data_IF_905879686371
#
_entry.id   IF_905879686371
#
_cell.length_a   1.000
_cell.length_b   1.000
_cell.length_c   1.000
_cell.angle_alpha   90.00
_cell.angle_beta   90.00
_cell.angle_gamma   90.00
#
_symmetry.space_group_name_H-M   'P 1'
#
loop_
_entity.id
_entity.type
_entity.pdbx_description
1 polymer ?
#
# COMPACT_ATOMS: atom_id res chain seq x y z
N UNK A 1 13.81 4.30 34.38
CA UNK A 1 14.68 4.60 33.15
C UNK A 1 13.37 5.25 32.46
N UNK A 2 13.80 6.85 32.14
CA UNK A 2 12.59 7.55 31.45
C UNK A 2 12.51 7.42 29.74
N UNK A 3 11.17 6.83 29.21
CA UNK A 3 11.13 6.49 27.37
C UNK A 3 11.68 7.87 27.34
N UNK A 4 12.89 6.99 26.17
CA UNK A 4 13.14 8.27 24.96
C UNK A 4 12.77 8.15 23.99
N UNK A 5 10.89 7.63 24.00
CA UNK A 5 10.47 7.88 22.69
C UNK A 5 10.16 9.26 22.12
N UNK A 6 9.49 10.13 23.39
CA UNK A 6 9.28 11.03 22.91
C UNK A 6 10.25 12.48 23.11
N UNK A 7 11.49 11.93 22.49
CA UNK A 7 12.63 12.88 21.95
C UNK A 7 13.33 12.24 20.71
N UNK A 8 12.71 11.19 20.33
CA UNK A 8 12.67 10.78 18.87
C UNK A 8 12.35 11.87 17.51
N UNK A 9 12.66 12.00 16.52
CA UNK A 9 12.60 12.81 15.61
C UNK A 9 11.89 11.78 14.51
N UNK A 10 10.63 11.70 13.79
CA UNK A 10 10.17 10.66 13.25
C UNK A 10 10.28 11.81 11.25
N UNK A 11 11.12 11.33 10.74
CA UNK A 11 11.12 11.73 9.21
C UNK A 11 10.08 10.44 8.19
N UNK A 12 9.39 11.52 7.36
CA UNK A 12 8.35 10.88 6.90
C UNK A 12 8.60 11.11 5.51
N UNK A 13 8.99 9.97 4.40
CA UNK A 13 9.32 10.52 2.95
C UNK A 13 7.80 10.18 1.87
N UNK A 14 6.88 11.44 1.65
CA UNK A 14 6.04 11.24 1.58
C UNK A 14 5.26 12.20 2.17
N UNK A 15 4.53 13.12 1.40
CA UNK A 15 3.48 13.70 2.05
C UNK A 15 1.95 13.82 1.86
N UNK A 16 1.28 12.26 1.61
CA UNK A 16 0.22 12.33 0.70
C UNK A 16 -0.52 12.12 1.96
N UNK A 17 -1.77 11.34 1.55
CA UNK A 17 -2.96 10.55 2.58
C UNK A 17 -2.78 9.89 3.77
N UNK A 18 -1.47 8.81 3.14
CA UNK A 18 -1.04 8.01 4.46
C UNK A 18 -0.62 8.49 5.38
N UNK A 19 0.85 9.84 4.61
CA UNK A 19 1.24 10.24 5.75
C UNK A 19 0.57 11.14 6.51
N UNK A 20 -0.74 11.56 6.00
CA UNK A 20 -1.38 12.30 7.06
C UNK A 20 -2.01 11.93 8.13
N UNK A 21 -2.47 10.35 7.89
CA UNK A 21 -3.01 9.39 8.42
C UNK A 21 -2.27 9.25 9.55
N UNK A 22 -1.04 8.83 9.26
CA UNK A 22 0.58 8.59 9.99
C UNK A 22 0.59 9.72 10.96
N UNK A 23 0.47 11.19 10.55
CA UNK A 23 0.63 12.59 11.06
C UNK A 23 -0.16 12.75 12.42
N UNK A 24 -1.47 11.66 12.48
CA UNK A 24 -2.72 11.66 13.24
C UNK A 24 -2.31 11.02 14.27
N UNK A 25 -1.63 9.90 14.23
CA UNK A 25 -1.20 8.99 15.00
C UNK A 25 -0.11 9.45 15.89
N UNK A 26 1.09 10.22 15.48
CA UNK A 26 2.20 10.67 15.49
C UNK A 26 1.48 11.55 16.84
N UNK A 27 0.96 12.53 16.34
CA UNK A 27 0.26 13.70 17.26
C UNK A 27 -0.32 13.06 18.59
N UNK A 28 -1.52 12.28 18.32
CA UNK A 28 -1.68 11.68 19.44
C UNK A 28 -0.79 10.86 20.43
N UNK A 29 0.27 9.91 19.96
CA UNK A 29 1.87 9.70 21.19
C UNK A 29 2.21 11.10 21.27
N UNK A 30 2.38 12.19 21.17
CA UNK A 30 3.45 13.11 21.04
C UNK A 30 4.97 13.15 19.92
N UNK A 31 4.75 12.51 19.10
CA UNK A 31 5.93 12.24 18.29
C UNK A 31 6.16 13.20 17.56
N UNK A 32 7.58 13.81 17.44
CA UNK A 32 8.10 14.70 16.79
C UNK A 32 7.78 14.46 15.28
N UNK A 33 7.28 15.21 14.52
CA UNK A 33 7.11 14.66 13.04
C UNK A 33 7.94 15.63 11.85
N UNK A 34 8.98 15.23 11.30
CA UNK A 34 9.41 15.66 9.82
C UNK A 34 9.02 14.86 8.76
N UNK A 35 8.51 15.88 7.39
CA UNK A 35 7.82 15.27 6.40
C UNK A 35 8.68 15.61 5.00
N UNK A 36 9.14 15.20 4.29
CA UNK A 36 9.54 15.47 2.74
C UNK A 36 8.86 15.58 1.63
N UNK A 37 8.28 16.05 1.02
CA UNK A 37 7.22 15.93 -0.22
C UNK A 37 7.54 17.03 -1.25
N UNK A 38 7.31 16.81 -2.31
CA UNK A 38 7.53 17.83 -3.28
C UNK A 38 6.86 18.43 -3.56
N UNK A 39 5.57 18.49 -3.26
CA UNK A 39 4.30 19.48 -3.24
C UNK A 39 4.32 20.37 -2.00
N UNK A 40 4.48 22.15 -2.45
CA UNK A 40 3.83 22.83 -1.59
C UNK A 40 2.22 22.62 -1.15
N UNK A 41 1.28 22.11 -1.85
CA UNK A 41 -0.16 21.63 -1.55
C UNK A 41 0.13 20.21 -0.86
N UNK A 42 1.19 19.78 -0.43
CA UNK A 42 0.94 18.30 0.46
C UNK A 42 -0.14 18.62 1.56
N UNK A 43 -1.11 17.19 1.47
CA UNK A 43 -1.80 16.97 2.68
C UNK A 43 -1.37 16.91 4.35
N UNK A 44 -0.33 16.80 4.28
CA UNK A 44 0.67 16.87 5.25
C UNK A 44 1.49 18.18 6.06
N UNK A 45 1.67 19.26 4.75
CA UNK A 45 2.02 20.57 5.05
C UNK A 45 1.91 21.11 6.40
N UNK A 46 0.58 21.22 6.38
CA UNK A 46 -0.09 22.29 7.93
C UNK A 46 -0.30 21.36 9.70
N UNK A 47 0.45 19.87 8.94
CA UNK A 47 -0.03 19.00 10.28
C UNK A 47 1.22 18.41 11.07
N UNK A 48 2.34 18.28 9.98
CA UNK A 48 3.51 17.86 10.41
C UNK A 48 4.34 19.33 11.28
N UNK A 49 5.23 18.95 11.94
CA UNK A 49 5.67 19.54 12.96
C UNK A 49 6.99 20.48 12.33
N UNK A 50 7.46 20.20 11.05
CA UNK A 50 8.46 20.47 10.29
C UNK A 50 8.05 20.23 8.68
N UNK A 51 7.65 21.06 7.95
CA UNK A 51 7.66 20.59 6.29
C UNK A 51 8.90 20.99 5.57
N UNK A 52 9.65 19.69 5.12
CA UNK A 52 10.77 20.56 3.44
C UNK A 52 9.53 19.50 2.43
N UNK A 53 9.83 21.17 1.62
CA UNK A 53 9.31 20.99 0.02
C UNK A 53 10.60 20.68 -1.02
N UNK A 54 10.29 19.50 -1.37
CA UNK A 54 11.47 18.88 -1.76
C UNK A 54 11.18 17.09 -2.45
N UNK A 55 12.25 16.95 -3.51
CA UNK A 55 12.11 15.81 -3.90
C UNK A 55 12.79 14.31 -3.10
N UNK A 56 11.52 13.50 -2.88
CA UNK A 56 12.24 12.44 -2.30
C UNK A 56 13.08 11.60 -2.86
N UNK A 57 12.69 11.23 -4.54
CA UNK A 57 13.29 10.79 -5.69
C UNK A 57 14.93 11.12 -5.65
N UNK A 58 15.23 12.57 -5.30
CA UNK A 58 16.56 12.74 -4.97
C UNK A 58 17.21 12.55 -3.82
N UNK A 59 18.29 12.24 -4.09
CA UNK A 59 19.44 11.24 -3.32
C UNK A 59 20.23 12.30 -2.66
N UNK A 60 20.56 13.59 -3.07
CA UNK A 60 21.01 14.46 -1.78
C UNK A 60 19.64 15.48 -1.06
N UNK A 61 18.82 15.42 -1.39
CA UNK A 61 17.51 15.63 -0.91
C UNK A 61 17.04 14.92 0.08
N UNK A 62 17.20 13.66 -0.14
CA UNK A 62 16.60 12.57 0.95
C UNK A 62 17.84 12.69 1.92
N UNK A 63 19.43 12.68 1.79
CA UNK A 63 20.43 12.53 2.76
C UNK A 63 19.84 14.13 3.35
N UNK A 64 20.25 15.03 2.78
CA UNK A 64 20.05 16.56 3.49
C UNK A 64 18.47 16.69 4.83
N UNK A 65 17.54 16.09 4.30
CA UNK A 65 16.09 15.71 4.93
C UNK A 65 16.55 15.03 6.06
N UNK A 66 17.37 13.79 6.20
CA UNK A 66 17.59 13.08 7.50
C UNK A 66 18.26 13.48 8.22
N UNK A 67 18.97 14.76 8.51
CA UNK A 67 19.53 14.88 9.54
C UNK A 67 18.79 15.56 10.82
N UNK A 68 18.05 16.17 10.63
CA UNK A 68 16.83 16.35 11.56
C UNK A 68 16.07 15.26 11.96
N UNK A 69 16.36 13.73 11.42
CA UNK A 69 15.79 12.29 12.16
C UNK A 69 16.11 11.55 12.73
N UNK A 70 15.48 10.97 13.88
CA UNK A 70 16.41 9.79 14.49
C UNK A 70 16.02 8.60 13.74
N UNK A 71 14.49 8.44 13.54
CA UNK A 71 14.11 7.11 12.82
C UNK A 71 13.36 7.40 11.16
N UNK A 72 13.61 6.92 10.15
CA UNK A 72 13.17 7.44 8.85
C UNK A 72 12.26 6.45 8.52
N UNK A 73 10.49 6.35 7.94
CA UNK A 73 9.81 6.06 6.74
C UNK A 73 9.42 6.72 6.12
N UNK A 74 9.09 6.09 4.95
CA UNK A 74 7.93 6.40 4.03
C UNK A 74 6.41 5.43 4.09
N UNK A 75 5.85 6.60 3.02
CA UNK A 75 4.21 6.61 2.41
C UNK A 75 4.25 6.00 1.09
N UNK A 76 5.38 5.98 0.61
CA UNK A 76 5.53 6.12 -0.97
C UNK A 76 6.23 4.99 -1.50
N UNK A 77 6.47 4.26 -2.49
CA UNK A 77 7.71 3.54 -2.82
C UNK A 77 8.23 4.46 -3.64
N UNK A 78 8.46 4.89 -4.31
CA UNK A 78 8.75 5.92 -5.23
C UNK A 78 9.69 6.49 -4.68
N UNK A 79 10.64 6.58 -3.60
CA UNK A 79 11.75 7.19 -2.77
C UNK A 79 13.01 6.96 -3.46
N UNK A 80 14.45 7.44 -2.99
CA UNK A 80 15.38 7.09 -3.44
C UNK A 80 16.19 6.00 -2.51
N UNK A 81 16.33 4.53 -2.85
CA UNK A 81 16.60 3.85 -2.06
C UNK A 81 17.88 3.59 -2.33
N UNK A 82 18.79 4.24 -3.00
CA UNK A 82 20.29 4.53 -3.18
C UNK A 82 20.92 5.02 -1.63
N UNK A 83 19.89 6.24 -1.48
CA UNK A 83 19.94 7.30 -0.37
C UNK A 83 19.57 6.81 0.89
N UNK A 84 18.46 5.94 0.74
CA UNK A 84 17.70 4.89 2.05
C UNK A 84 19.15 3.88 2.75
N UNK A 85 19.71 3.20 1.47
CA UNK A 85 20.85 2.19 1.78
C UNK A 85 22.18 2.89 2.32
N UNK A 86 22.30 3.87 1.94
CA UNK A 86 23.44 4.97 2.45
C UNK A 86 23.63 5.70 4.10
N UNK A 87 22.25 6.21 3.98
CA UNK A 87 21.87 6.14 5.74
C UNK A 87 21.67 5.19 6.57
N UNK A 88 21.55 3.57 6.18
CA UNK A 88 21.64 2.29 7.00
C UNK A 88 22.68 2.60 7.32
N UNK A 89 23.64 3.04 6.09
CA UNK A 89 25.25 2.35 7.00
C UNK A 89 25.69 3.84 7.36
N UNK A 90 24.89 4.81 7.37
CA UNK A 90 25.65 5.66 8.34
C UNK A 90 24.97 5.65 10.04
N UNK A 91 24.24 4.08 9.81
CA UNK A 91 23.58 3.96 11.32
C UNK A 91 22.28 4.37 11.98
N UNK A 92 21.70 5.14 10.75
CA UNK A 92 20.15 5.62 10.71
C UNK A 92 19.37 4.82 10.42
N UNK A 93 18.03 5.08 11.41
CA UNK A 93 16.97 3.91 11.76
C UNK A 93 16.23 4.00 10.79
N UNK A 94 16.50 2.99 9.24
CA UNK A 94 15.51 3.31 8.16
C UNK A 94 14.35 2.07 8.25
N UNK A 95 12.96 2.20 8.32
CA UNK A 95 11.58 1.22 8.28
C UNK A 95 10.67 1.55 7.18
N UNK A 96 10.31 0.61 6.47
CA UNK A 96 11.37 -0.67 6.58
C UNK A 96 12.58 -0.36 5.70
N UNK A 97 13.43 -1.52 5.53
CA UNK A 97 14.72 -1.17 5.03
C UNK A 97 14.66 -1.33 3.28
N UNK A 98 15.86 -0.50 3.30
CA UNK A 98 16.06 -0.14 1.62
C UNK A 98 16.15 -1.45 0.74
N UNK A 99 16.63 -2.85 1.38
CA UNK A 99 16.62 -3.69 0.50
C UNK A 99 15.57 -4.95 0.51
N UNK A 100 14.62 -4.18 1.60
CA UNK A 100 12.90 -4.99 1.39
C UNK A 100 12.06 -3.79 0.31
N UNK A 101 12.36 -2.13 0.41
CA UNK A 101 12.27 -1.37 -0.56
C UNK A 101 12.33 -1.50 -1.94
N UNK A 102 13.52 -1.92 -2.49
CA UNK A 102 14.14 -2.58 -3.87
C UNK A 102 14.42 -3.36 -4.28
N UNK A 103 13.40 -4.40 -3.41
CA UNK A 103 12.90 -6.00 -4.15
C UNK A 103 11.39 -5.57 -4.51
N UNK A 104 10.63 -4.75 -4.04
CA UNK A 104 9.38 -4.26 -4.12
C UNK A 104 9.33 -3.15 -5.63
N UNK A 105 9.94 -2.00 -4.61
CA UNK A 105 9.99 -0.95 -6.78
C UNK A 105 10.44 -1.62 -7.55
N UNK A 106 10.53 -3.11 -8.00
CA UNK A 106 10.65 -3.91 -9.15
C UNK A 106 9.65 -5.44 -9.32
N UNK A 107 8.50 -4.99 -9.73
CA UNK A 107 7.98 -6.32 -10.07
C UNK A 107 8.61 -7.98 -10.63
N UNK A 108 9.82 -7.73 -11.21
CA UNK A 108 10.41 -8.73 -11.84
C UNK A 108 11.07 -9.15 -10.63
N UNK A 109 12.00 -7.98 -9.86
CA UNK A 109 12.67 -8.80 -8.52
C UNK A 109 11.51 -9.77 -7.32
N UNK A 110 10.64 -8.48 -7.08
CA UNK A 110 9.42 -9.17 -6.12
C UNK A 110 8.79 -10.20 -7.34
N UNK A 111 8.61 -11.17 -8.09
CA UNK A 111 8.16 -11.80 -8.45
C UNK A 111 9.10 -13.00 -8.21
N UNK A 112 10.56 -12.79 -8.44
CA UNK A 112 11.64 -13.71 -8.33
C UNK A 112 11.72 -14.01 -6.81
N UNK A 113 11.35 -13.30 -5.86
CA UNK A 113 11.92 -13.37 -4.09
C UNK A 113 10.51 -14.25 -4.36
N UNK A 114 8.95 -14.29 -4.66
CA UNK A 114 8.20 -14.68 -3.95
C UNK A 114 8.51 -16.27 -4.96
N UNK A 115 8.99 -16.79 -6.47
CA UNK A 115 9.55 -17.89 -6.55
C UNK A 115 10.72 -18.63 -5.71
N UNK A 116 11.87 -17.77 -4.84
CA UNK A 116 12.77 -18.25 -4.13
C UNK A 116 12.25 -18.53 -3.11
N UNK A 117 11.08 -17.99 -2.11
CA UNK A 117 10.89 -18.21 -0.86
C UNK A 117 9.55 -19.26 -0.95
N UNK A 118 9.65 -19.75 -2.15
CA UNK A 118 8.17 -20.81 -2.15
C UNK A 118 6.64 -20.12 -1.92
N UNK A 119 6.64 -18.59 -2.45
CA UNK A 119 5.62 -17.94 -2.27
C UNK A 119 4.50 -18.16 -3.58
N UNK A 120 3.55 -18.99 -3.47
CA UNK A 120 2.49 -19.26 -4.58
C UNK A 120 2.29 -17.58 -5.09
N UNK A 121 2.28 -17.58 -6.51
CA UNK A 121 2.10 -16.07 -7.22
C UNK A 121 1.39 -16.59 -8.83
N UNK A 122 1.08 -16.33 -9.46
CA UNK A 122 0.95 -16.56 -10.87
C UNK A 122 2.13 -16.61 -11.80
N UNK A 123 2.41 -17.48 -12.68
CA UNK A 123 3.47 -17.63 -13.73
C UNK A 123 4.00 -16.40 -14.52
N UNK A 124 5.17 -16.34 -14.41
CA UNK A 124 4.97 -14.76 -15.03
C UNK A 124 6.82 -15.41 -15.82
N UNK A 125 6.97 -14.24 -17.30
CA UNK A 125 8.07 -13.98 -17.81
C UNK A 125 8.93 -12.67 -17.93
N UNK A 126 9.90 -12.27 -17.84
CA UNK A 126 10.96 -11.13 -17.63
C UNK A 126 10.96 -10.84 -18.97
N UNK A 127 10.59 -9.73 -19.69
CA UNK A 127 11.02 -9.28 -21.29
C UNK A 127 11.51 -7.95 -21.02
N UNK A 128 12.94 -7.77 -21.78
CA UNK A 128 13.89 -6.27 -21.13
C UNK A 128 13.11 -5.38 -22.27
N UNK A 129 12.13 -5.55 -23.27
CA UNK A 129 11.95 -4.92 -24.24
C UNK A 129 11.36 -5.47 -25.31
N UNK A 130 10.30 -4.42 -25.87
CA UNK A 130 8.98 -5.14 -26.54
C UNK A 130 8.85 -5.92 -28.10
N UNK A 131 10.58 -5.70 -28.31
CA UNK A 131 10.97 -6.48 -29.31
C UNK A 131 11.36 -7.95 -28.93
N UNK A 132 11.62 -8.35 -27.60
CA UNK A 132 11.89 -9.94 -26.67
C UNK A 132 10.70 -10.52 -26.88
N UNK A 133 9.62 -9.55 -26.52
CA UNK A 133 8.23 -9.80 -26.42
C UNK A 133 7.52 -10.32 -27.73
N UNK A 134 7.57 -9.83 -28.47
CA UNK A 134 7.14 -9.93 -30.13
C UNK A 134 7.89 -11.32 -30.85
N UNK A 135 9.00 -11.75 -30.29
CA UNK A 135 9.50 -12.28 -30.78
C UNK A 135 9.21 -13.71 -30.11
N UNK A 136 8.73 -13.44 -28.93
CA UNK A 136 8.36 -14.62 -27.93
C UNK A 136 6.90 -15.41 -28.37
N UNK A 137 6.05 -14.25 -28.93
CA UNK A 137 5.21 -14.28 -29.11
C UNK A 137 4.85 -14.95 -30.87
N UNK A 138 6.06 -14.35 -31.33
CA UNK A 138 6.04 -15.45 -33.12
C UNK A 138 6.32 -16.91 -32.61
N UNK A 139 6.97 -17.58 -31.74
CA UNK A 139 6.72 -18.38 -31.14
C UNK A 139 5.70 -19.35 -30.94
N UNK A 140 5.03 -18.88 -30.27
CA UNK A 140 3.56 -19.23 -29.65
C UNK A 140 4.01 -19.45 -28.19
N UNK A 141 4.63 -18.51 -27.27
CA UNK A 141 5.34 -18.95 -26.01
C UNK A 141 4.39 -18.12 -24.71
N UNK A 142 4.04 -17.42 -25.55
CA UNK A 142 2.99 -16.62 -24.87
C UNK A 142 1.54 -16.94 -24.58
N UNK A 143 0.82 -17.22 -23.93
CA UNK A 143 -0.64 -17.48 -23.67
C UNK A 143 -1.43 -15.93 -23.59
N UNK A 144 -2.45 -15.96 -24.59
CA UNK A 144 -3.63 -15.06 -23.89
C UNK A 144 -5.00 -15.65 -23.36
N UNK A 145 -5.43 -14.91 -22.41
CA UNK A 145 -4.85 -13.83 -22.11
C UNK A 145 -4.12 -13.76 -21.22
N UNK A 146 -2.83 -13.15 -21.11
CA UNK A 146 -2.10 -12.68 -20.02
C UNK A 146 -1.80 -11.62 -19.42
N UNK A 147 -1.16 -10.64 -18.03
CA UNK A 147 -1.21 -9.39 -17.99
C UNK A 147 -0.07 -9.29 -18.02
N UNK A 148 0.22 -7.91 -19.37
CA UNK A 148 1.43 -6.99 -19.13
C UNK A 148 1.43 -6.47 -17.79
N UNK A 149 2.35 -6.38 -17.17
CA UNK A 149 3.57 -5.22 -16.37
C UNK A 149 4.47 -4.67 -16.57
N UNK A 150 4.76 -3.11 -16.53
CA UNK A 150 5.97 -2.43 -16.41
C UNK A 150 6.44 -3.04 -15.00
N UNK A 151 7.89 -3.03 -15.01
CA UNK A 151 8.67 -3.37 -13.64
C UNK A 151 8.75 -2.59 -12.59
N UNK A 152 8.99 -1.14 -12.90
CA UNK A 152 9.09 -0.40 -12.08
C UNK A 152 7.90 0.84 -12.22
N UNK A 153 7.89 1.91 -11.47
CA UNK A 153 6.77 2.94 -11.31
C UNK A 153 5.35 2.75 -11.72
N UNK A 154 4.94 1.45 -11.53
CA UNK A 154 4.11 1.23 -11.56
C UNK A 154 2.98 1.38 -10.52
N UNK A 155 1.79 1.80 -10.59
CA UNK A 155 0.97 2.42 -9.27
C UNK A 155 -0.72 2.50 -9.71
N UNK A 156 -1.01 1.80 -9.11
CA UNK A 156 -2.87 2.47 -8.38
C UNK A 156 -3.85 1.78 -10.40
N UNK A 157 -3.21 0.75 -10.81
CA UNK A 157 -3.70 0.59 -11.91
C UNK A 157 -2.57 0.94 -13.66
N UNK A 158 -1.69 2.19 -13.15
CA UNK A 158 -0.95 2.52 -14.05
C UNK A 158 -0.11 1.77 -14.39
N UNK A 159 0.47 1.32 -15.69
CA UNK A 159 1.52 0.05 -15.85
C UNK A 159 0.91 -1.67 -15.84
N UNK A 160 -0.18 -1.86 -15.93
CA UNK A 160 -0.97 -2.65 -16.19
C UNK A 160 -2.15 -2.90 -17.14
N UNK A 161 -2.09 -3.93 -17.63
CA UNK A 161 -2.95 -3.99 -19.25
C UNK A 161 -2.89 -5.19 -19.11
N UNK A 162 -4.09 -5.75 -19.55
CA UNK A 162 -4.45 -7.26 -19.84
C UNK A 162 -4.50 -6.98 -21.45
N UNK A 163 -3.92 -8.08 -21.85
CA UNK A 163 -3.78 -8.78 -23.70
C UNK A 163 -4.46 -9.44 -23.61
N UNK A 164 -5.65 -9.54 -24.45
CA UNK A 164 -6.55 -10.34 -24.83
C UNK A 164 -5.93 -10.96 -26.36
N UNK A 165 -4.90 -10.45 -26.88
CA UNK A 165 -4.24 -11.13 -28.04
C UNK A 165 -3.14 -10.36 -28.65
N UNK A 166 -2.67 -10.64 -29.57
CA UNK A 166 -0.93 -10.40 -29.76
C UNK A 166 -0.80 -8.55 -30.64
N UNK A 167 -2.50 -8.35 -30.90
CA UNK A 167 -2.29 -6.90 -31.18
C UNK A 167 -2.53 -6.19 -30.07
N UNK A 168 -2.30 -6.40 -28.99
CA UNK A 168 -2.95 -5.38 -27.45
C UNK A 168 -1.25 -5.03 -27.33
N UNK A 169 -0.19 -5.46 -27.83
CA UNK A 169 0.86 -5.37 -27.70
C UNK A 169 1.52 -4.00 -28.27
N UNK A 170 0.89 -3.62 -30.22
CA UNK A 170 1.27 -2.66 -30.50
C UNK A 170 1.02 -1.35 -29.32
N UNK A 171 0.37 -1.20 -28.43
CA UNK A 171 -0.07 0.29 -27.60
C UNK A 171 0.82 -0.22 -26.53
N UNK A 172 1.58 -0.89 -26.45
CA UNK A 172 2.28 -1.17 -24.97
C UNK A 172 3.99 -0.12 -25.62
N UNK A 173 4.49 0.47 -24.51
CA UNK A 173 5.45 1.12 -24.18
C UNK A 173 6.95 -0.01 -24.12
N UNK A 174 7.90 0.85 -24.93
CA UNK A 174 9.35 -0.03 -25.23
C UNK A 174 9.95 0.02 -23.97
N UNK A 175 9.56 -1.06 -22.45
CA UNK A 175 10.30 -0.43 -21.28
C UNK A 175 10.59 -2.44 -20.87
N UNK A 176 11.01 -2.11 -20.02
CA UNK A 176 11.26 -3.60 -18.99
C UNK A 176 9.78 -4.09 -19.01
N UNK A 177 9.65 -4.95 -18.55
CA UNK A 177 8.26 -5.83 -18.11
C UNK A 177 8.15 -7.13 -17.90
N UNK A 178 7.46 -7.28 -17.39
CA UNK A 178 7.06 -8.81 -16.98
C UNK A 178 5.27 -8.95 -17.56
N UNK A 179 5.55 -10.20 -18.56
CA UNK A 179 4.07 -10.93 -18.36
C UNK A 179 3.58 -12.37 -17.44
N UNK A 180 2.70 -11.88 -16.70
CA UNK A 180 1.34 -13.04 -15.89
C UNK A 180 0.47 -13.88 -16.69
N UNK A 181 0.71 -15.11 -16.37
CA UNK A 181 -0.37 -15.69 -16.49
C UNK A 181 -1.97 -14.58 -15.93
N UNK A 182 -2.66 -15.23 -16.91
CA UNK A 182 -4.17 -14.26 -16.13
C UNK A 182 -4.74 -15.40 -15.45
N UNK A 183 -4.85 -15.03 -14.00
CA UNK A 183 -5.36 -15.77 -13.04
C UNK A 183 -6.96 -15.75 -12.99
N UNK A 184 -8.08 -16.38 -13.31
CA UNK A 184 -9.09 -16.28 -13.21
C UNK A 184 -10.07 -16.29 -11.99
N UNK A 185 -9.34 -15.39 -10.95
CA UNK A 185 -10.07 -15.25 -9.77
C UNK A 185 -11.18 -15.06 -9.39
N UNK A 186 -11.90 -15.37 -8.47
CA UNK A 186 -13.24 -14.56 -7.90
C UNK A 186 -13.13 -13.75 -6.84
N UNK A 187 -12.37 -13.96 -6.20
CA UNK A 187 -12.25 -12.44 -5.12
C UNK A 187 -10.17 -11.60 -5.22
N UNK A 188 -10.84 -10.75 -5.15
CA UNK A 188 -9.10 -10.13 -4.84
C UNK A 188 -9.28 -9.87 -2.60
N UNK A 189 -8.09 -10.53 -1.93
CA UNK A 189 -7.89 -10.39 -0.91
C UNK A 189 -7.03 -9.51 -0.04
N UNK A 190 -6.74 -8.84 0.96
CA UNK A 190 -5.81 -8.32 1.34
C UNK A 190 -5.60 -8.73 2.04
N UNK A 191 -4.02 -8.74 3.66
CA UNK A 191 -3.66 -8.90 4.37
C UNK A 191 -2.73 -7.94 4.69
N UNK A 192 -3.29 -6.90 5.89
CA UNK A 192 -2.07 -6.29 6.19
C UNK A 192 -1.13 -6.92 7.62
N UNK A 193 0.22 -6.97 7.56
CA UNK A 193 0.98 -7.24 8.67
C UNK A 193 1.96 -6.06 9.31
N UNK A 194 1.83 -6.34 10.47
CA UNK A 194 3.22 -5.27 11.52
C UNK A 194 3.64 -6.19 11.97
N UNK A 195 4.76 -5.96 11.92
CA UNK A 195 6.85 -6.60 12.94
C UNK A 195 7.01 -5.50 12.93
N UNK A 196 7.49 -5.74 14.51
CA UNK A 196 8.56 -4.45 14.95
C UNK A 196 9.76 -4.76 14.93
N UNK A 197 11.11 -3.93 14.89
CA UNK A 197 12.33 -4.25 15.08
C UNK A 197 12.73 -5.79 16.22
N UNK A 198 12.13 -6.20 17.27
CA UNK A 198 12.07 -7.06 17.91
C UNK A 198 11.45 -8.41 18.01
N UNK A 199 10.38 -8.64 16.17
CA UNK A 199 10.34 -9.82 15.71
C UNK A 199 8.88 -9.94 16.14
N UNK A 200 8.04 -9.05 16.84
CA UNK A 200 6.86 -9.51 16.95
C UNK A 200 5.86 -9.05 16.10
N UNK A 201 4.51 -9.84 15.41
CA UNK A 201 4.44 -9.99 14.73
C UNK A 201 2.83 -9.93 14.89
N UNK A 202 1.62 -9.47 13.85
CA UNK A 202 0.20 -9.38 14.32
C UNK A 202 -0.48 -8.66 12.94
N UNK A 203 -1.05 -9.62 12.47
CA UNK A 203 -1.95 -9.25 11.48
C UNK A 203 -3.21 -8.92 11.54
N UNK A 204 -3.76 -7.66 10.72
CA UNK A 204 -5.32 -7.98 10.70
C UNK A 204 -6.27 -8.46 9.95
N UNK A 205 -7.71 -8.59 10.20
CA UNK A 205 -8.46 -9.19 9.20
C UNK A 205 -8.15 -9.46 8.19
N UNK A 206 -8.45 -10.23 7.47
CA UNK A 206 -8.24 -10.33 6.13
C UNK A 206 -9.35 -9.81 5.53
N UNK A 207 -9.41 -8.95 4.78
CA UNK A 207 -10.15 -8.10 3.91
C UNK A 207 -10.54 -8.74 2.32
N UNK A 208 -11.86 -8.23 1.80
CA UNK A 208 -11.94 -8.19 0.31
C UNK A 208 -12.21 -7.28 0.04
N UNK A 209 -11.42 -6.96 -1.34
CA UNK A 209 -11.28 -5.86 -2.06
C UNK A 209 -12.26 -5.75 -3.11
N UNK A 210 -13.58 -5.02 -3.53
CA UNK A 210 -14.37 -4.67 -4.80
C UNK A 210 -13.63 -3.43 -5.80
N UNK A 211 -13.80 -3.87 -6.91
CA UNK A 211 -12.77 -2.93 -7.98
C UNK A 211 -14.21 -2.35 -8.42
N UNK A 212 -13.84 -1.45 -8.93
CA UNK A 212 -14.74 -0.50 -9.80
C UNK A 212 -14.53 -0.90 -11.19
N UNK A 213 -15.23 -1.93 -11.92
CA UNK A 213 -14.97 -2.50 -13.08
C UNK A 213 -14.33 -1.25 -14.32
N UNK A 214 -14.50 -0.18 -14.53
CA UNK A 214 -14.48 1.06 -15.20
C UNK A 214 -13.13 1.43 -15.18
N UNK A 215 -12.75 1.67 -13.89
CA UNK A 215 -11.81 2.48 -13.34
C UNK A 215 -10.32 1.42 -13.36
N UNK A 216 -10.83 0.18 -12.77
CA UNK A 216 -9.61 -1.12 -12.38
C UNK A 216 -9.16 -0.14 -10.72
N UNK A 217 -9.89 0.46 -9.76
CA UNK A 217 -9.70 0.84 -8.86
C UNK A 217 -10.24 0.91 -7.14
N UNK A 218 -9.87 0.31 -6.22
CA UNK A 218 -10.44 -0.55 -5.21
C UNK A 218 -11.74 0.73 -5.22
N UNK A 219 -12.58 0.26 -5.20
CA UNK A 219 -14.02 1.10 -4.41
C UNK A 219 -14.49 0.56 -2.91
N UNK A 220 -14.58 -0.42 -2.70
CA UNK A 220 -15.11 -0.94 -1.35
C UNK A 220 -13.81 -1.74 -0.89
N UNK A 221 -13.52 -2.08 0.94
CA UNK A 221 -12.44 -3.15 0.84
C UNK A 221 -13.56 -2.94 2.40
N UNK A 222 -14.11 -4.91 2.47
CA UNK A 222 -15.01 -5.17 3.34
C UNK A 222 -14.02 -6.17 4.16
N UNK A 223 -14.37 -6.24 5.72
CA UNK A 223 -13.56 -6.62 6.30
C UNK A 223 -14.83 -7.29 7.96
N UNK A 224 -14.53 -8.44 8.03
CA UNK A 224 -13.69 -9.49 7.42
C UNK A 224 -14.19 -10.04 6.32
N UNK A 225 -13.37 -10.46 5.23
CA UNK A 225 -13.90 -10.77 3.96
C UNK A 225 -14.51 -11.98 4.23
N UNK A 226 -15.61 -12.37 2.69
CA UNK A 226 -16.17 -13.29 3.56
C UNK A 226 -15.64 -14.61 2.57
N UNK A 227 -14.80 -15.07 3.65
CA UNK A 227 -14.11 -16.55 2.93
C UNK A 227 -14.22 -18.04 4.37
N UNK A 228 -13.89 -19.02 3.78
CA UNK A 228 -13.60 -19.95 5.20
C UNK A 228 -12.64 -19.82 5.75
N UNK A 229 -12.90 -20.29 6.58
CA UNK A 229 -11.62 -19.78 8.07
C UNK A 229 -10.44 -20.32 7.94
N UNK A 230 -10.43 -21.46 6.99
CA UNK A 230 -9.38 -21.62 6.55
C UNK A 230 -8.51 -21.62 5.54
N UNK A 231 -9.39 -20.80 4.97
CA UNK A 231 -8.67 -19.78 3.43
C UNK A 231 -8.05 -18.45 4.16
N UNK A 232 -9.21 -17.81 5.20
CA UNK A 232 -8.01 -17.00 6.26
C UNK A 232 -7.13 -16.99 6.82
N UNK A 233 -6.99 -18.50 7.37
CA UNK A 233 -5.85 -18.93 8.29
C UNK A 233 -4.30 -18.49 7.31
N UNK A 234 -5.02 -19.93 6.28
CA UNK A 234 -3.98 -19.43 5.15
C UNK A 234 -3.15 -18.21 4.35
N UNK A 235 -4.55 -17.00 4.28
CA UNK A 235 -3.87 -15.69 4.12
C UNK A 235 -3.05 -15.17 5.25
N UNK A 236 -3.32 -15.30 6.08
CA UNK A 236 -2.60 -14.86 7.17
C UNK A 236 -1.05 -15.18 7.42
N UNK A 237 -0.97 -16.62 7.24
CA UNK A 237 0.03 -17.39 7.49
C UNK A 237 1.37 -17.06 6.35
N UNK A 238 0.17 -16.90 5.20
CA UNK A 238 1.29 -16.54 3.84
C UNK A 238 1.87 -15.01 3.80
N UNK A 239 0.66 -13.90 4.58
CA UNK A 239 1.30 -12.84 4.57
C UNK A 239 2.42 -12.89 5.75
N UNK A 240 2.12 -13.45 6.68
CA UNK A 240 3.43 -13.47 7.99
C UNK A 240 4.46 -13.95 7.13
N UNK A 241 4.62 -15.11 6.49
CA UNK A 241 5.53 -15.42 6.11
C UNK A 241 6.56 -14.54 5.38
N UNK A 242 5.39 -13.68 4.09
CA UNK A 242 6.51 -12.63 3.38
C UNK A 242 7.14 -12.04 4.22
N UNK A 243 6.37 -11.40 5.02
CA UNK A 243 6.75 -10.35 5.60
C UNK A 243 7.92 -11.07 6.35
N UNK A 244 8.16 -12.03 7.10
CA UNK A 244 9.35 -12.61 7.53
C UNK A 244 10.51 -12.96 6.52
N UNK A 245 10.39 -13.19 5.60
CA UNK A 245 11.43 -13.16 4.38
C UNK A 245 11.78 -11.92 3.90
N UNK A 246 11.25 -10.86 3.78
CA UNK A 246 11.48 -9.75 3.48
C UNK A 246 12.32 -9.14 4.85
N UNK A 247 12.64 -9.55 6.01
CA UNK A 247 12.80 -8.77 7.02
C UNK A 247 11.50 -7.34 7.10
N UNK A 248 11.04 -7.06 6.95
CA UNK A 248 10.05 -6.04 6.74
C UNK A 248 9.46 -5.79 8.05
N UNK A 249 10.59 -4.49 8.79
CA UNK A 249 10.14 -3.36 9.81
C UNK A 249 8.81 -2.63 9.55
N UNK A 250 7.71 -2.75 10.16
CA UNK A 250 6.78 -1.64 9.64
C UNK A 250 5.53 -2.45 9.46
N UNK A 251 5.13 -2.11 8.27
CA UNK A 251 4.00 -2.57 7.71
C UNK A 251 4.26 -3.25 6.59
N UNK A 252 3.63 -4.44 5.86
CA UNK A 252 3.24 -4.56 4.93
C UNK A 252 1.71 -4.99 4.40
N UNK A 253 1.41 -4.53 3.37
CA UNK A 253 0.71 -4.92 2.75
C UNK A 253 0.19 -6.25 1.99
N UNK A 254 -0.21 -7.22 1.87
CA UNK A 254 -0.04 -8.40 1.11
C UNK A 254 -1.70 -8.74 0.08
N UNK A 255 -1.49 -8.18 -0.80
CA UNK A 255 -2.65 -7.89 -1.90
C UNK A 255 -2.57 -10.10 -2.67
N UNK A 256 -3.57 -10.59 -2.95
CA UNK A 256 -4.07 -11.89 -3.05
C UNK A 256 -5.15 -12.17 -3.91
N UNK A 257 -4.73 -12.84 -4.95
CA UNK A 257 -6.20 -13.44 -5.50
C UNK A 257 -6.65 -14.91 -5.05
N UNK A 258 -7.89 -15.34 -4.91
CA UNK A 258 -9.14 -16.39 -4.32
C UNK A 258 -9.20 -16.80 -5.34
N UNK A 259 -8.78 -18.21 -5.96
CA UNK A 259 -9.42 -19.08 -7.56
C UNK A 259 -9.92 -20.30 -6.61
N UNK A 260 -11.28 -20.83 -6.47
CA UNK A 260 -11.90 -21.52 -5.19
C UNK A 260 -10.64 -21.99 -3.84
N UNK A 261 -9.97 -22.75 -3.60
CA UNK A 261 -9.35 -23.07 -2.37
C UNK A 261 -7.72 -22.38 -2.63
N UNK A 262 -7.58 -22.38 -3.52
CA UNK A 262 -5.86 -21.73 -4.34
C UNK A 262 -6.12 -20.12 -3.93
N UNK A 263 -4.92 -20.07 -3.19
CA UNK A 263 -4.68 -18.45 -3.21
C UNK A 263 -3.18 -18.05 -3.96
N UNK A 264 -3.18 -16.77 -4.69
CA UNK A 264 -1.98 -16.99 -5.42
C UNK A 264 -1.47 -14.71 -4.87
N UNK A 265 -0.30 -14.66 -4.68
CA UNK A 265 0.01 -13.16 -4.25
C UNK A 265 0.10 -13.02 -5.87
N UNK A 266 -0.33 -11.73 -5.81
CA UNK A 266 -0.24 -10.70 -6.68
C UNK A 266 1.10 -9.85 -6.26
N UNK A 267 0.90 -8.72 -5.57
CA UNK A 267 1.43 -7.82 -4.87
C UNK A 267 1.99 -7.42 -4.05
N UNK A 268 2.99 -7.12 -3.19
CA UNK A 268 2.76 -6.46 -1.32
C UNK A 268 3.60 -5.10 -1.84
N UNK A 269 3.05 -3.99 -0.79
CA UNK A 269 3.29 -2.90 -0.20
C UNK A 269 4.29 -2.57 1.07
N UNK A 270 5.30 -2.40 1.18
CA UNK A 270 6.17 -1.84 2.67
C UNK A 270 5.58 -0.82 3.44
N UNK A 271 4.22 -0.09 3.73
CA UNK A 271 4.19 0.61 3.61
C UNK A 271 2.03 0.75 4.36
N UNK A 272 1.76 1.76 4.97
CA UNK A 272 0.04 1.64 5.34
C UNK A 272 -0.69 1.51 3.81
N UNK A 273 -1.50 1.11 3.67
CA UNK A 273 -2.37 0.54 2.63
C UNK A 273 -3.93 1.08 2.54
N UNK A 274 -4.56 1.43 1.42
CA UNK A 274 -6.05 1.53 1.58
C UNK A 274 -6.66 0.71 1.88
N UNK A 275 -6.63 -1.09 1.84
CA UNK A 275 -7.48 -2.00 2.76
C UNK A 275 -7.07 -1.89 3.52
N UNK A 276 -6.29 -1.43 4.33
CA UNK A 276 -6.07 -1.01 6.10
C UNK A 276 -6.93 0.36 6.39
N UNK A 277 -7.99 0.95 6.07
CA UNK A 277 -7.99 2.39 6.61
C UNK A 277 -8.84 1.75 7.37
N UNK A 278 -10.11 0.92 7.13
CA UNK A 278 -11.07 0.67 8.16
C UNK A 278 -10.69 0.44 9.48
N UNK A 279 -9.11 -0.20 9.37
CA UNK A 279 -8.69 -0.45 10.98
C UNK A 279 -8.48 0.79 12.27
N UNK A 280 -9.07 2.15 11.26
CA UNK A 280 -8.93 3.31 11.93
C UNK A 280 -10.45 3.52 12.95
N UNK A 281 -11.06 3.04 12.56
CA UNK A 281 -12.33 2.83 13.60
C UNK A 281 -12.37 1.70 14.15
N UNK A 282 -12.57 0.52 13.26
CA UNK A 282 -12.55 -0.86 13.73
C UNK A 282 -11.80 -1.55 14.46
N UNK A 283 -10.35 -1.42 14.87
CA UNK A 283 -9.23 -2.25 15.68
C UNK A 283 -9.31 -1.13 16.57
N UNK A 284 -8.89 -1.50 17.73
CA UNK A 284 -7.98 -1.05 19.11
C UNK A 284 -6.62 -0.10 18.64
N UNK A 285 -6.73 -0.54 17.55
CA UNK A 285 -5.12 -0.07 17.10
C UNK A 285 -4.75 -0.58 15.33
N UNK A 286 -5.03 0.73 14.98
CA UNK A 286 -5.00 1.02 13.35
C UNK A 286 -3.65 0.91 12.97
N UNK A 287 -3.78 0.62 11.31
CA UNK A 287 -2.67 -0.09 10.72
C UNK A 287 -1.49 1.27 10.92
N UNK A 288 -2.13 2.31 11.15
CA UNK A 288 -1.38 3.41 11.07
C UNK A 288 -0.62 3.69 12.88
N UNK A 289 -1.39 3.35 13.56
CA UNK A 289 -0.44 3.30 14.90
C UNK A 289 0.06 1.98 14.69
N UNK A 290 0.09 1.02 14.34
CA UNK A 290 0.87 -0.62 14.66
C UNK A 290 2.03 0.34 13.70
N UNK A 291 2.07 0.70 12.47
CA UNK A 291 3.55 1.29 11.97
C UNK A 291 4.31 1.87 12.94
N UNK A 292 3.82 3.25 12.92
CA UNK A 292 4.40 3.79 14.65
C UNK A 292 5.17 2.84 15.49
N UNK A 293 4.44 1.94 16.34
CA UNK A 293 4.80 0.87 17.07
C UNK A 293 6.29 0.02 16.52
N UNK A 294 5.96 -0.47 15.18
CA UNK A 294 6.79 -1.02 14.62
C UNK A 294 8.02 -0.58 14.79
N UNK A 295 7.87 0.33 13.78
CA UNK A 295 9.48 1.01 13.58
C UNK A 295 9.92 1.71 14.76
N UNK A 296 9.16 1.70 16.04
CA UNK A 296 9.82 2.25 17.13
C UNK A 296 10.04 1.12 18.11
N UNK A 297 10.13 0.09 17.94
CA UNK A 297 9.94 -1.38 18.62
C UNK A 297 9.33 -1.12 20.10
N UNK A 298 8.00 -0.97 20.00
CA UNK A 298 6.89 -0.58 20.64
C UNK A 298 6.28 -2.36 21.00
N UNK A 299 5.84 -2.65 22.10
CA UNK A 299 4.72 -3.69 21.85
C UNK A 299 3.34 -3.84 21.03
N UNK A 300 3.17 -4.53 20.11
CA UNK A 300 2.32 -4.08 18.97
C UNK A 300 0.73 -4.33 19.28
N UNK A 301 -0.14 -3.38 19.34
CA UNK A 301 -1.73 -3.53 19.86
C UNK A 301 -2.34 -4.09 19.34
N UNK A 302 -3.72 -4.54 19.70
CA UNK A 302 -4.80 -5.33 19.12
C UNK A 302 -5.21 -5.39 17.86
N UNK A 303 -5.20 -5.78 17.05
CA UNK A 303 -5.73 -6.05 15.76
C UNK A 303 -7.06 -6.67 15.35
N UNK A 304 -7.52 -6.87 16.30
CA UNK A 304 -8.76 -7.60 16.06
C UNK A 304 -9.92 -6.72 16.09
N UNK A 305 -10.88 -6.89 15.10
CA UNK A 305 -12.64 -5.99 15.51
C UNK A 305 -13.29 -7.65 15.71
N UNK A 306 -14.84 -6.67 16.21
CA UNK A 306 -15.94 -6.67 16.06
C UNK A 306 -16.98 -6.55 14.62
N UNK A 307 -17.53 -7.34 14.42
CA UNK A 307 -19.16 -7.25 13.53
C UNK A 307 -18.00 -6.96 11.92
N UNK A 308 -18.84 -5.88 11.30
CA UNK A 308 -17.95 -5.68 9.79
C UNK A 308 -17.81 -4.58 9.86
N UNK A 309 -17.00 -4.12 9.12
CA UNK A 309 -16.04 -2.58 8.58
C UNK A 309 -16.36 -2.58 6.93
N UNK A 310 -17.05 -1.29 6.76
CA UNK A 310 -17.21 -1.35 5.43
C UNK A 310 -15.95 -0.50 4.88
N UNK A 311 -15.39 0.10 3.73
CA UNK A 311 -14.50 1.24 3.51
C UNK A 311 -14.72 1.65 2.55
N UNK A 312 -15.19 2.38 1.45
CA UNK A 312 -15.88 3.18 0.72
C UNK A 312 -14.82 4.40 0.41
N UNK A 313 -13.98 4.29 -0.62
CA UNK A 313 -13.05 4.96 -1.41
C UNK A 313 -13.93 6.45 -1.84
N UNK A 314 -13.52 7.81 -1.84
CA UNK A 314 -14.03 8.60 -2.36
C UNK A 314 -13.31 9.49 -3.63
N UNK A 315 -13.36 8.97 -4.46
CA UNK A 315 -12.59 9.65 -5.73
C UNK A 315 -13.26 10.57 -6.65
N UNK A 316 -12.44 11.14 -7.20
CA UNK A 316 -12.89 12.32 -8.60
C UNK A 316 -13.60 11.48 -9.64
N UNK A 317 -14.28 12.27 -9.48
CA UNK A 317 -15.40 12.21 -10.71
C UNK A 317 -14.93 11.48 -11.84
N UNK A 318 -15.29 10.99 -13.13
CA UNK A 318 -15.56 11.09 -14.46
C UNK A 318 -15.04 12.41 -15.09
N UNK A 319 -14.70 12.91 -15.80
CA UNK A 319 -14.17 14.11 -16.60
C UNK A 319 -14.43 15.27 -15.63
N UNK A 320 -13.77 15.44 -14.54
CA UNK A 320 -14.13 16.32 -13.40
C UNK A 320 -12.17 16.86 -13.54
N UNK A 321 -11.86 17.91 -13.66
CA UNK A 321 -10.29 18.02 -13.25
C UNK A 321 -10.36 19.72 -12.51
N UNK A 322 -9.82 20.18 -11.60
CA UNK A 322 -9.51 20.82 -10.98
C UNK A 322 -9.61 20.89 -9.26
N UNK A 323 -10.30 22.36 -9.03
CA UNK A 323 -11.07 22.57 -7.65
C UNK A 323 -12.04 21.40 -6.83
N UNK A 324 -11.51 20.74 -5.59
CA UNK A 324 -12.46 19.99 -5.20
C UNK A 324 -13.00 20.21 -4.41
N UNK A 325 -14.60 19.67 -5.03
CA UNK A 325 -15.90 19.48 -4.51
C UNK A 325 -16.34 18.58 -3.91
N UNK A 326 -17.07 18.68 -2.81
CA UNK A 326 -17.86 17.24 -2.59
C UNK A 326 -19.55 17.80 -2.68
N UNK A 327 -19.79 16.71 -2.90
CA UNK A 327 -21.07 17.44 -3.48
C UNK A 327 -22.22 15.94 -2.11
N UNK A 328 -23.11 16.72 -1.45
CA UNK A 328 -24.06 16.37 -0.57
C UNK A 328 -23.50 15.41 0.41
N UNK A 329 -21.90 15.76 1.05
CA UNK A 329 -21.02 15.14 2.03
C UNK A 329 -21.42 15.69 3.43
N UNK A 330 -22.62 16.62 3.74
CA UNK A 330 -23.25 16.62 4.94
C UNK A 330 -24.25 15.36 5.28
N UNK A 331 -24.30 14.61 4.14
CA UNK A 331 -25.89 13.67 4.20
C UNK A 331 -24.97 12.07 5.45
N UNK A 332 -23.12 11.89 5.13
CA UNK A 332 -22.67 11.37 5.68
C UNK A 332 -23.14 11.17 7.28
N UNK A 333 -22.85 12.76 7.88
CA UNK A 333 -23.14 12.90 9.17
C UNK A 333 -24.39 12.02 9.54
N UNK A 334 -25.59 11.72 8.92
CA UNK A 334 -26.81 11.80 8.95
C UNK A 334 -26.97 9.86 9.56
N UNK A 335 -25.82 9.24 9.40
CA UNK A 335 -25.40 7.79 10.01
C UNK A 335 -24.30 7.72 10.66
N UNK A 336 -24.46 7.22 12.30
CA UNK A 336 -24.35 7.29 13.33
C UNK A 336 -22.81 6.78 12.97
N UNK A 337 -23.09 5.48 11.83
CA UNK A 337 -22.14 4.42 12.06
C UNK A 337 -20.84 4.68 10.98
N UNK A 338 -21.65 6.18 10.33
CA UNK A 338 -20.44 6.67 9.21
C UNK A 338 -19.11 7.56 10.02
N UNK A 339 -17.99 7.19 9.59
CA UNK A 339 -17.38 7.81 9.63
C UNK A 339 -15.87 8.30 8.52
N UNK A 340 -15.97 9.73 8.32
CA UNK A 340 -15.55 10.20 6.80
C UNK A 340 -14.14 10.44 7.20
N UNK A 341 -13.60 10.66 6.25
CA UNK A 341 -11.86 10.88 6.14
C UNK A 341 -11.68 11.91 4.98
N UNK A 342 -11.45 13.04 4.93
CA UNK A 342 -11.24 13.83 3.91
C UNK A 342 -9.42 14.05 3.79
N UNK A 343 -8.99 13.86 2.54
CA UNK A 343 -7.34 13.75 2.67
C UNK A 343 -6.81 14.98 2.40
N UNK A 344 -7.52 16.19 2.16
CA UNK A 344 -7.27 17.67 2.53
C UNK A 344 -6.58 18.41 0.96
N UNK A 345 -6.59 17.40 -0.29
CA UNK A 345 -6.42 17.55 -1.50
C UNK A 345 -6.94 18.95 -1.94
N UNK A 346 -6.48 19.51 -2.83
CA UNK A 346 -6.76 20.86 -3.50
C UNK A 346 -7.75 20.93 -4.63
N UNK A 347 -7.41 20.00 -5.61
CA UNK A 347 -7.37 19.42 -7.02
C UNK A 347 -7.39 18.09 -6.64
N UNK A 348 -8.92 17.87 -7.90
CA UNK A 348 -8.81 16.46 -8.17
C UNK A 348 -8.88 16.50 -9.37
N UNK A 349 -8.75 15.09 -9.71
CA UNK A 349 -8.90 14.60 -11.67
C UNK A 349 -9.61 13.25 -11.44
N UNK A 350 -10.41 12.70 -12.31
CA UNK A 350 -11.12 11.49 -12.58
C UNK A 350 -10.11 10.51 -11.98
N UNK A 351 -10.69 9.70 -11.12
CA UNK A 351 -10.04 8.51 -10.31
C UNK A 351 -9.08 8.48 -9.40
N UNK A 352 -9.02 10.04 -8.65
CA UNK A 352 -7.79 10.67 -7.66
C UNK A 352 -8.64 10.02 -6.23
N UNK A 353 -8.18 9.28 -5.32
CA UNK A 353 -8.32 9.25 -3.89
C UNK A 353 -8.80 10.12 -3.72
N UNK A 354 -9.71 11.34 -2.58
CA UNK A 354 -9.89 12.11 -2.13
C UNK A 354 -10.55 12.52 -0.54
N UNK A 355 -10.86 10.68 -0.25
CA UNK A 355 -11.38 10.41 1.10
C UNK A 355 -11.90 9.05 0.89
N UNK A 356 -12.23 8.74 2.04
CA UNK A 356 -12.97 7.45 2.20
C UNK A 356 -13.73 7.63 3.73
N UNK A 357 -15.10 7.04 3.55
CA UNK A 357 -16.22 6.52 4.75
C UNK A 357 -15.91 5.39 5.55
N UNK A 358 -15.47 4.79 6.50
CA UNK A 358 -15.66 3.56 7.08
C UNK A 358 -17.17 3.70 7.43
N UNK A 359 -17.69 2.81 7.72
CA UNK A 359 -18.99 2.19 7.95
C UNK A 359 -18.63 0.61 8.88
N UNK A 360 -19.16 1.01 10.24
CA UNK A 360 -19.06 0.04 11.44
C UNK A 360 -20.30 -0.37 11.53
N UNK A 361 -20.59 -1.63 11.22
CA UNK A 361 -22.23 -3.01 11.69
C UNK A 361 -21.83 -4.26 12.42
N UNK A 362 -22.76 -4.53 13.21
CA UNK A 362 -22.95 -5.67 13.77
C UNK A 362 -22.90 -6.87 12.84
N UNK A 363 -23.88 -6.74 11.58
CA UNK A 363 -23.80 -7.98 10.45
C UNK A 363 -23.60 -6.68 8.86
N UNK A 364 -22.91 -7.70 7.95
CA UNK A 364 -22.66 -7.46 6.72
C UNK A 364 -24.08 -6.36 5.95
N UNK A 365 -25.02 -7.21 6.31
CA UNK A 365 -26.59 -7.20 5.48
C UNK A 365 -26.82 -5.57 6.37
N UNK A 366 -26.39 -5.25 7.18
CA UNK A 366 -26.88 -3.43 7.79
C UNK A 366 -25.57 -2.96 7.40
N UNK A 367 -24.84 -2.77 6.46
CA UNK A 367 -24.05 -2.00 5.76
C UNK A 367 -24.16 -1.22 4.56
N UNK A 368 -25.57 -1.76 3.47
CA UNK A 368 -26.34 -1.49 2.40
C UNK A 368 -27.12 -0.97 2.46
#
# INVERSE_FOLDING_TARGET
>A
MGSTLFQKKLGILGGGQLGKMLLAECAKMGIYTSVLDPSEESPCKNIANKFYCGDFRDYETVIDFSNDCDVITFEIEQVNVDALEFLEKKGKKVYPKSKTLRTIQDKNQQKQFFQKNNIPTADFKFFPNISVLKSHISKDEINFPCIWKKTKFGYDGFGVKILNSSEDINDLPDTEMIIEDFVPFEKELSVIVSRNVSGEIKCFETVEMEFNPNSNQVEFVISPANISSITNNYAKELAVKISESLDCVGLLAVEMFLKGDEILVNEVAPRPHNSGHFSIEACKSSQFQQHIRSIFDLKLGETKHNGTAIMLNLVGEENHFGNVFYENIDSVFECDSANLHIYGKKETRPNRKMGHITIICDKFEDAY
#
